data_IF_727914331143
#
_entry.id   IF_727914331143
#
_cell.length_a   1.000
_cell.length_b   1.000
_cell.length_c   1.000
_cell.angle_alpha   90.00
_cell.angle_beta   90.00
_cell.angle_gamma   90.00
#
_symmetry.space_group_name_H-M   'P 1'
#
loop_
_entity.id
_entity.type
_entity.pdbx_description
1 polymer ?
2 non-polymer ?
3 non-polymer ?
4 water ?
#
# COMPACT_ATOMS: atom_id res chain seq x y z
N UNK A 1 -29.30 4.07 -6.59
CA UNK A 1 -28.65 2.97 -5.89
C UNK A 1 -27.31 2.59 -6.49
N UNK A 2 -27.24 1.40 -7.09
CA UNK A 2 -26.05 0.99 -7.80
C UNK A 2 -25.81 1.80 -9.07
N UNK A 3 -26.85 2.41 -9.64
CA UNK A 3 -26.62 3.22 -10.83
C UNK A 3 -25.79 4.44 -10.52
N UNK A 4 -25.91 5.00 -9.31
CA UNK A 4 -25.00 6.06 -8.92
C UNK A 4 -23.58 5.55 -8.80
N UNK A 5 -23.41 4.33 -8.28
CA UNK A 5 -22.06 3.77 -8.17
C UNK A 5 -21.47 3.49 -9.53
N UNK A 6 -22.27 2.95 -10.44
CA UNK A 6 -21.78 2.69 -11.79
C UNK A 6 -21.45 3.99 -12.52
N UNK A 7 -22.21 5.06 -12.25
CA UNK A 7 -21.86 6.37 -12.82
C UNK A 7 -20.50 6.84 -12.32
N UNK A 8 -20.22 6.66 -11.03
CA UNK A 8 -18.92 7.01 -10.47
C UNK A 8 -17.81 6.25 -11.17
N UNK A 9 -17.99 4.94 -11.35
CA UNK A 9 -16.96 4.13 -12.00
C UNK A 9 -16.72 4.58 -13.43
N UNK A 10 -17.79 4.95 -14.16
CA UNK A 10 -17.63 5.44 -15.54
C UNK A 10 -16.84 6.74 -15.58
N UNK A 11 -17.12 7.67 -14.66
CA UNK A 11 -16.39 8.93 -14.62
C UNK A 11 -14.92 8.69 -14.35
N UNK A 12 -14.59 7.76 -13.44
CA UNK A 12 -13.21 7.47 -13.10
C UNK A 12 -12.39 7.07 -14.32
N UNK A 13 -12.97 6.29 -15.22
CA UNK A 13 -12.27 5.90 -16.45
C UNK A 13 -11.80 7.08 -17.29
N UNK A 14 -12.46 8.25 -17.19
CA UNK A 14 -12.10 9.38 -18.02
C UNK A 14 -10.72 9.95 -17.72
N UNK A 15 -10.17 9.72 -16.53
CA UNK A 15 -8.85 10.26 -16.24
C UNK A 15 -7.73 9.23 -16.42
N UNK A 16 -8.01 8.13 -17.13
CA UNK A 16 -6.96 7.15 -17.41
C UNK A 16 -5.77 7.78 -18.14
N UNK A 17 -6.04 8.68 -19.08
CA UNK A 17 -4.96 9.27 -19.87
C UNK A 17 -4.03 10.10 -19.00
N UNK A 18 -4.59 10.97 -18.15
CA UNK A 18 -3.75 11.75 -17.26
C UNK A 18 -2.90 10.85 -16.39
N UNK A 19 -3.47 9.75 -15.91
CA UNK A 19 -2.77 8.85 -15.00
C UNK A 19 -1.58 8.20 -15.70
N UNK A 20 -1.82 7.68 -16.91
CA UNK A 20 -0.75 6.99 -17.63
C UNK A 20 0.39 7.93 -18.01
N UNK A 21 0.10 9.19 -18.34
CA UNK A 21 1.19 10.10 -18.65
C UNK A 21 1.95 10.51 -17.40
N UNK A 22 1.24 10.70 -16.28
CA UNK A 22 1.92 10.95 -15.01
C UNK A 22 2.81 9.78 -14.62
N UNK A 23 2.32 8.55 -14.75
CA UNK A 23 3.13 7.38 -14.44
C UNK A 23 4.33 7.26 -15.37
N UNK A 24 4.19 7.67 -16.63
CA UNK A 24 5.35 7.71 -17.51
C UNK A 24 6.42 8.66 -17.00
N UNK A 25 6.01 9.82 -16.48
CA UNK A 25 6.97 10.77 -15.93
C UNK A 25 7.67 10.19 -14.71
N UNK A 26 6.91 9.59 -13.79
CA UNK A 26 7.52 8.93 -12.63
C UNK A 26 8.51 7.88 -13.10
N UNK A 27 8.11 7.05 -14.07
CA UNK A 27 8.98 5.99 -14.56
C UNK A 27 10.32 6.53 -15.01
N UNK A 28 10.34 7.68 -15.69
CA UNK A 28 11.61 8.23 -16.16
C UNK A 28 12.51 8.67 -15.02
N UNK A 29 11.93 9.37 -14.04
CA UNK A 29 12.72 9.83 -12.89
C UNK A 29 13.30 8.65 -12.13
N UNK A 30 12.52 7.57 -12.02
CA UNK A 30 12.94 6.44 -11.20
C UNK A 30 14.04 5.67 -11.88
N UNK A 31 13.91 5.43 -13.19
CA UNK A 31 15.00 4.80 -13.95
C UNK A 31 16.29 5.58 -13.80
N UNK A 32 16.21 6.91 -13.84
CA UNK A 32 17.43 7.70 -13.72
C UNK A 32 18.05 7.52 -12.34
N UNK A 33 17.23 7.60 -11.29
CA UNK A 33 17.74 7.41 -9.94
C UNK A 33 18.28 6.00 -9.74
N UNK A 34 17.64 5.01 -10.36
CA UNK A 34 18.12 3.63 -10.27
C UNK A 34 19.55 3.51 -10.80
N UNK A 35 19.86 4.24 -11.89
CA UNK A 35 21.20 4.18 -12.48
C UNK A 35 22.26 4.69 -11.51
N UNK A 36 22.02 5.84 -10.86
CA UNK A 36 23.05 6.41 -10.00
C UNK A 36 23.17 5.64 -8.69
N UNK A 37 22.07 5.18 -8.12
CA UNK A 37 22.16 4.38 -6.90
C UNK A 37 23.01 3.13 -7.11
N UNK A 38 22.93 2.52 -8.29
CA UNK A 38 23.76 1.33 -8.56
C UNK A 38 25.25 1.65 -8.55
N UNK A 39 25.64 2.92 -8.71
CA UNK A 39 27.06 3.24 -8.69
C UNK A 39 27.65 3.06 -7.29
N UNK A 40 26.84 3.26 -6.27
CA UNK A 40 27.34 3.24 -4.91
C UNK A 40 27.52 1.80 -4.42
N UNK A 41 28.66 1.55 -3.78
CA UNK A 41 28.98 0.19 -3.32
C UNK A 41 27.92 -0.36 -2.37
N UNK A 42 27.27 0.52 -1.62
CA UNK A 42 26.23 0.05 -0.71
C UNK A 42 24.98 -0.38 -1.46
N UNK A 43 24.61 0.34 -2.52
CA UNK A 43 23.35 0.12 -3.22
C UNK A 43 23.54 -0.54 -4.58
N UNK A 44 24.68 -1.20 -4.81
CA UNK A 44 24.95 -1.82 -6.10
C UNK A 44 23.84 -2.82 -6.47
N UNK A 45 23.31 -3.53 -5.49
CA UNK A 45 22.26 -4.49 -5.79
C UNK A 45 20.86 -3.93 -5.84
N UNK A 46 20.70 -2.62 -5.85
CA UNK A 46 19.35 -2.05 -5.77
C UNK A 46 18.60 -2.33 -7.07
N UNK A 47 17.27 -2.38 -6.97
CA UNK A 47 16.45 -2.63 -8.14
C UNK A 47 15.02 -2.22 -7.86
N UNK A 48 14.25 -2.14 -8.94
CA UNK A 48 12.84 -1.77 -8.81
C UNK A 48 12.04 -2.98 -8.40
N UNK A 49 11.21 -2.83 -7.38
CA UNK A 49 10.29 -3.87 -6.94
C UNK A 49 8.94 -3.67 -7.62
N UNK A 50 8.47 -4.71 -8.28
CA UNK A 50 7.21 -4.71 -9.02
C UNK A 50 6.05 -4.79 -8.03
N UNK A 51 5.42 -3.65 -7.74
CA UNK A 51 4.29 -3.62 -6.81
C UNK A 51 2.96 -3.18 -7.44
N UNK A 52 2.96 -2.64 -8.65
CA UNK A 52 1.73 -2.05 -9.20
C UNK A 52 0.79 -3.10 -9.78
N UNK A 53 -0.51 -2.90 -9.55
CA UNK A 53 -1.54 -3.77 -10.12
C UNK A 53 -1.91 -3.40 -11.54
N UNK A 54 -1.75 -2.13 -11.93
CA UNK A 54 -2.02 -1.68 -13.29
C UNK A 54 -0.74 -1.33 -14.04
N UNK A 55 0.11 -0.50 -13.46
CA UNK A 55 1.45 -0.22 -13.98
C UNK A 55 2.45 -1.07 -13.21
N UNK A 56 3.58 -1.36 -13.86
CA UNK A 56 4.51 -2.31 -13.29
C UNK A 56 5.22 -1.78 -12.04
N UNK A 57 6.06 -0.77 -12.20
CA UNK A 57 6.87 -0.31 -11.10
C UNK A 57 6.24 0.83 -10.31
N UNK A 58 5.04 1.27 -10.67
CA UNK A 58 4.44 2.46 -10.08
C UNK A 58 3.07 2.10 -9.52
N UNK A 59 2.90 2.30 -8.21
CA UNK A 59 1.62 2.13 -7.53
C UNK A 59 0.95 3.50 -7.42
N UNK A 60 -0.37 3.54 -7.58
CA UNK A 60 -1.14 4.77 -7.49
C UNK A 60 -1.84 4.81 -6.14
N UNK A 61 -1.41 5.71 -5.26
CA UNK A 61 -1.96 5.75 -3.91
C UNK A 61 -3.06 6.81 -3.75
N UNK A 62 -3.22 7.69 -4.74
CA UNK A 62 -4.17 8.80 -4.75
C UNK A 62 -3.99 9.51 -6.09
N UNK A 63 -4.88 10.43 -6.47
CA UNK A 63 -4.63 11.24 -7.67
C UNK A 63 -3.34 12.06 -7.51
N UNK A 64 -2.47 11.96 -8.51
CA UNK A 64 -1.18 12.64 -8.56
C UNK A 64 -0.23 12.25 -7.44
N UNK A 65 -0.50 11.17 -6.72
CA UNK A 65 0.43 10.60 -5.75
C UNK A 65 0.76 9.18 -6.18
N UNK A 66 2.05 8.88 -6.28
CA UNK A 66 2.52 7.58 -6.75
C UNK A 66 3.49 6.99 -5.74
N UNK A 67 3.62 5.67 -5.77
CA UNK A 67 4.40 4.90 -4.80
C UNK A 67 5.33 3.94 -5.52
N UNK A 68 6.62 4.03 -5.21
CA UNK A 68 7.66 3.22 -5.83
C UNK A 68 8.51 2.61 -4.73
N UNK A 69 8.93 1.37 -4.90
CA UNK A 69 9.77 0.68 -3.92
C UNK A 69 11.06 0.23 -4.57
N UNK A 70 12.18 0.55 -3.94
CA UNK A 70 13.50 0.09 -4.36
C UNK A 70 13.90 -1.06 -3.47
N UNK A 71 14.06 -2.24 -4.05
CA UNK A 71 14.48 -3.40 -3.29
C UNK A 71 15.99 -3.54 -3.34
N UNK A 72 16.55 -4.06 -2.24
CA UNK A 72 17.98 -4.30 -2.11
C UNK A 72 18.17 -5.73 -1.61
N UNK A 73 18.78 -6.58 -2.42
CA UNK A 73 19.04 -7.95 -1.98
C UNK A 73 20.06 -7.93 -0.85
N UNK A 74 19.66 -8.42 0.32
CA UNK A 74 20.50 -8.46 1.51
C UNK A 74 20.40 -9.85 2.13
N UNK A 75 21.30 -10.77 1.81
CA UNK A 75 21.17 -12.14 2.27
C UNK A 75 21.71 -12.31 3.68
N UNK A 76 21.53 -13.53 4.21
CA UNK A 76 22.02 -13.92 5.53
C UNK A 76 21.53 -12.95 6.61
N UNK A 77 20.21 -12.76 6.65
CA UNK A 77 19.59 -11.76 7.51
C UNK A 77 18.90 -12.45 8.68
N UNK A 78 19.10 -11.92 9.88
CA UNK A 78 18.51 -12.46 11.10
C UNK A 78 17.73 -11.37 11.82
N UNK A 79 16.53 -11.69 12.27
CA UNK A 79 15.61 -10.69 12.80
C UNK A 79 15.44 -10.81 14.32
N UNK A 80 15.25 -9.66 14.95
CA UNK A 80 14.99 -9.54 16.38
C UNK A 80 13.81 -8.59 16.58
N UNK A 81 12.70 -9.11 17.08
CA UNK A 81 11.49 -8.30 17.23
C UNK A 81 11.70 -7.20 18.24
N UNK A 82 11.25 -5.99 17.91
CA UNK A 82 11.36 -4.85 18.80
C UNK A 82 10.15 -4.83 19.73
N UNK A 83 10.40 -5.12 21.01
CA UNK A 83 9.48 -4.93 22.13
C UNK A 83 8.04 -5.34 21.80
N UNK A 84 7.90 -6.54 21.26
CA UNK A 84 6.61 -7.19 21.07
C UNK A 84 5.69 -6.41 20.14
N UNK A 85 6.24 -5.58 19.25
CA UNK A 85 5.39 -4.81 18.34
C UNK A 85 4.89 -5.65 17.17
N UNK A 86 5.41 -6.86 16.98
CA UNK A 86 4.97 -7.84 15.98
C UNK A 86 5.32 -7.42 14.55
N UNK A 87 5.39 -6.10 14.27
CA UNK A 87 5.69 -5.60 12.93
C UNK A 87 7.06 -4.99 12.79
N UNK A 88 7.71 -4.60 13.89
CA UNK A 88 8.96 -3.88 13.85
C UNK A 88 10.08 -4.76 14.39
N UNK A 89 11.26 -4.68 13.76
CA UNK A 89 12.35 -5.62 13.99
C UNK A 89 13.69 -4.91 13.87
N UNK A 90 14.64 -5.36 14.68
CA UNK A 90 16.05 -5.09 14.46
C UNK A 90 16.60 -6.06 13.42
N UNK A 91 17.50 -5.57 12.59
CA UNK A 91 18.08 -6.36 11.52
C UNK A 91 19.55 -6.61 11.84
N UNK A 92 19.92 -7.89 11.89
CA UNK A 92 21.29 -8.34 12.09
C UNK A 92 21.63 -9.31 10.96
N UNK A 93 22.84 -9.85 10.97
CA UNK A 93 23.30 -10.66 9.84
C UNK A 93 23.64 -12.12 10.16
N UNK A 100 28.17 -7.20 4.49
CA UNK A 100 29.52 -6.75 4.16
C UNK A 100 29.54 -5.56 3.19
N UNK A 101 28.77 -5.61 2.09
CA UNK A 101 28.59 -4.36 1.33
C UNK A 101 27.91 -3.29 2.15
N UNK A 102 27.02 -3.69 3.05
CA UNK A 102 26.26 -2.79 3.90
C UNK A 102 26.92 -2.56 5.25
N UNK A 103 28.13 -3.10 5.45
CA UNK A 103 28.79 -3.01 6.75
C UNK A 103 28.99 -1.57 7.20
N UNK A 104 28.95 -0.62 6.28
CA UNK A 104 29.07 0.78 6.66
C UNK A 104 27.93 1.23 7.56
N UNK A 105 26.77 0.58 7.46
CA UNK A 105 25.58 1.02 8.19
C UNK A 105 25.40 0.33 9.53
N UNK A 106 26.40 -0.43 9.99
CA UNK A 106 26.28 -1.17 11.23
C UNK A 106 26.51 -0.29 12.45
N UNK A 107 25.72 -0.52 13.50
CA UNK A 107 25.95 0.04 14.83
C UNK A 107 25.87 -1.15 15.78
N UNK A 108 27.03 -1.76 16.06
CA UNK A 108 27.06 -3.02 16.76
C UNK A 108 26.73 -4.15 15.82
N UNK A 109 25.93 -5.12 16.27
CA UNK A 109 25.43 -6.16 15.38
C UNK A 109 24.21 -5.73 14.59
N UNK A 110 23.73 -4.50 14.78
CA UNK A 110 22.47 -4.03 14.23
C UNK A 110 22.72 -3.18 12.99
N UNK A 111 21.93 -3.42 11.96
CA UNK A 111 21.95 -2.57 10.77
C UNK A 111 21.05 -1.37 11.02
N UNK A 112 21.62 -0.17 10.96
CA UNK A 112 20.88 1.04 11.31
C UNK A 112 19.96 1.44 10.16
N UNK A 113 18.66 1.50 10.45
CA UNK A 113 17.72 2.04 9.47
C UNK A 113 18.02 3.51 9.17
N UNK A 114 18.29 4.30 10.22
CA UNK A 114 18.52 5.73 10.02
C UNK A 114 19.77 5.99 9.20
N UNK A 115 20.83 5.21 9.41
CA UNK A 115 22.06 5.45 8.66
C UNK A 115 21.87 5.10 7.18
N UNK A 116 21.23 3.97 6.89
CA UNK A 116 21.05 3.60 5.49
C UNK A 116 20.11 4.57 4.79
N UNK A 117 19.01 4.91 5.45
CA UNK A 117 18.06 5.88 4.90
C UNK A 117 18.76 7.20 4.60
N UNK A 118 19.71 7.61 5.44
CA UNK A 118 20.38 8.89 5.26
C UNK A 118 21.26 8.91 4.02
N UNK A 119 21.97 7.81 3.74
CA UNK A 119 22.75 7.76 2.51
C UNK A 119 21.84 7.65 1.29
N UNK A 120 20.77 6.84 1.39
CA UNK A 120 19.77 6.76 0.33
C UNK A 120 19.23 8.15 -0.02
N UNK A 121 18.71 8.85 0.98
CA UNK A 121 18.24 10.23 0.80
C UNK A 121 19.29 11.10 0.12
N UNK A 122 20.54 11.05 0.61
CA UNK A 122 21.56 11.97 0.14
C UNK A 122 21.90 11.73 -1.32
N UNK A 123 21.98 10.46 -1.73
CA UNK A 123 22.28 10.17 -3.13
C UNK A 123 21.16 10.67 -4.03
N UNK A 124 19.91 10.49 -3.61
CA UNK A 124 18.78 10.92 -4.43
C UNK A 124 18.72 12.43 -4.50
N UNK A 125 18.92 13.10 -3.36
CA UNK A 125 18.89 14.55 -3.31
C UNK A 125 19.95 15.16 -4.22
N UNK A 126 21.15 14.56 -4.25
CA UNK A 126 22.18 14.99 -5.19
C UNK A 126 21.69 14.85 -6.63
N UNK A 127 21.04 13.73 -6.93
CA UNK A 127 20.81 13.37 -8.33
C UNK A 127 19.70 14.19 -8.96
N UNK A 128 18.67 14.57 -8.20
CA UNK A 128 17.57 15.30 -8.82
C UNK A 128 17.97 16.71 -9.21
N UNK A 129 19.12 17.21 -8.71
CA UNK A 129 19.65 18.48 -9.20
C UNK A 129 19.98 18.40 -10.69
N UNK A 130 20.71 17.35 -11.09
CA UNK A 130 21.45 17.37 -12.35
C UNK A 130 20.52 17.42 -13.56
N UNK A 131 19.65 16.43 -13.70
CA UNK A 131 18.86 16.31 -14.93
C UNK A 131 17.85 17.46 -14.98
N UNK A 132 18.07 18.38 -15.91
CA UNK A 132 17.17 19.49 -16.17
C UNK A 132 16.12 19.16 -17.22
N UNK A 133 15.95 17.87 -17.53
CA UNK A 133 14.87 17.47 -18.41
C UNK A 133 13.51 17.76 -17.79
N UNK A 134 13.34 17.44 -16.50
CA UNK A 134 12.15 17.79 -15.74
C UNK A 134 12.58 18.44 -14.42
N UNK A 135 11.62 19.06 -13.73
CA UNK A 135 11.89 19.74 -12.47
C UNK A 135 11.41 18.89 -11.30
N UNK A 136 12.34 18.47 -10.44
CA UNK A 136 12.07 17.55 -9.34
C UNK A 136 12.69 18.11 -8.07
N UNK A 137 11.91 18.17 -7.00
CA UNK A 137 12.37 18.62 -5.70
C UNK A 137 12.03 17.56 -4.67
N UNK A 138 12.64 17.67 -3.49
CA UNK A 138 12.46 16.73 -2.40
C UNK A 138 11.60 17.35 -1.30
N UNK A 139 10.49 16.70 -0.98
CA UNK A 139 9.61 17.17 0.08
C UNK A 139 9.95 16.46 1.38
N UNK A 140 9.60 17.10 2.50
CA UNK A 140 9.87 16.61 3.85
C UNK A 140 11.37 16.53 4.14
N UNK A 144 11.74 6.98 9.17
CA UNK A 144 11.08 7.80 8.17
C UNK A 144 10.85 7.12 6.83
N UNK A 145 9.68 6.50 6.68
CA UNK A 145 9.30 5.86 5.44
C UNK A 145 8.00 6.47 4.95
N UNK A 146 7.92 6.90 3.68
CA UNK A 146 8.88 6.76 2.58
C UNK A 146 10.14 7.58 2.74
N UNK A 147 11.25 7.01 2.30
CA UNK A 147 12.55 7.68 2.37
C UNK A 147 12.48 9.07 1.74
N UNK A 148 11.99 9.14 0.51
CA UNK A 148 12.04 10.35 -0.28
C UNK A 148 10.66 10.57 -0.88
N UNK A 149 10.14 11.77 -0.76
CA UNK A 149 9.01 12.21 -1.56
C UNK A 149 9.54 13.24 -2.54
N UNK A 150 9.31 12.99 -3.82
CA UNK A 150 9.66 13.91 -4.88
C UNK A 150 8.41 14.60 -5.38
N UNK A 151 8.54 15.86 -5.76
CA UNK A 151 7.49 16.60 -6.45
C UNK A 151 7.99 16.91 -7.85
N UNK A 152 7.29 16.38 -8.86
CA UNK A 152 7.66 16.53 -10.25
C UNK A 152 6.73 17.55 -10.89
N UNK A 153 7.30 18.62 -11.43
CA UNK A 153 6.58 19.64 -12.19
C UNK A 153 5.53 20.36 -11.34
N UNK A 154 5.81 20.49 -10.04
CA UNK A 154 4.93 21.14 -9.07
C UNK A 154 3.55 20.49 -9.02
N UNK A 155 3.40 19.27 -9.54
CA UNK A 155 2.10 18.62 -9.63
C UNK A 155 2.11 17.17 -9.12
N UNK A 156 3.02 16.34 -9.64
CA UNK A 156 3.01 14.91 -9.38
C UNK A 156 3.99 14.60 -8.27
N UNK A 157 3.52 13.88 -7.24
CA UNK A 157 4.38 13.49 -6.13
C UNK A 157 4.59 11.98 -6.15
N UNK A 158 5.81 11.55 -5.85
CA UNK A 158 6.15 10.12 -5.82
C UNK A 158 6.91 9.83 -4.52
N UNK A 159 6.38 8.88 -3.74
CA UNK A 159 7.06 8.37 -2.56
C UNK A 159 7.95 7.20 -2.96
N UNK A 160 9.22 7.27 -2.59
CA UNK A 160 10.21 6.24 -2.91
C UNK A 160 10.64 5.56 -1.62
N UNK A 161 10.47 4.24 -1.56
CA UNK A 161 10.73 3.47 -0.36
C UNK A 161 11.85 2.47 -0.61
N UNK A 162 12.89 2.54 0.20
CA UNK A 162 13.95 1.54 0.20
C UNK A 162 13.50 0.32 1.00
N UNK A 163 13.77 -0.87 0.46
CA UNK A 163 13.33 -2.11 1.11
C UNK A 163 14.41 -3.15 1.04
N UNK A 164 14.77 -3.72 2.20
CA UNK A 164 15.62 -4.89 2.21
C UNK A 164 14.80 -6.10 1.82
N UNK A 165 15.35 -6.95 0.95
CA UNK A 165 14.67 -8.14 0.48
C UNK A 165 15.23 -9.35 1.21
N UNK A 166 14.37 -10.09 1.91
CA UNK A 166 14.79 -11.32 2.57
C UNK A 166 14.11 -12.49 1.90
N UNK A 167 14.89 -13.47 1.47
CA UNK A 167 14.33 -14.69 0.90
C UNK A 167 14.14 -15.80 1.94
N UNK A 168 14.08 -15.45 3.22
CA UNK A 168 13.86 -16.42 4.29
C UNK A 168 12.37 -16.65 4.54
N UNK A 169 12.06 -17.67 5.34
CA UNK A 169 10.69 -17.89 5.75
C UNK A 169 10.17 -16.66 6.49
N UNK A 170 8.86 -16.43 6.38
CA UNK A 170 8.26 -15.25 6.98
C UNK A 170 8.34 -15.33 8.50
N UNK A 171 8.44 -14.19 9.19
CA UNK A 171 8.54 -14.20 10.65
C UNK A 171 7.27 -14.76 11.28
N UNK A 172 7.43 -15.28 12.50
CA UNK A 172 6.34 -15.99 13.17
C UNK A 172 5.12 -15.11 13.39
N UNK A 173 5.30 -13.79 13.47
CA UNK A 173 4.16 -12.91 13.63
C UNK A 173 3.19 -12.98 12.46
N UNK A 174 3.61 -13.52 11.32
CA UNK A 174 2.70 -13.65 10.18
C UNK A 174 2.02 -15.00 10.12
N UNK A 175 2.24 -15.87 11.10
CA UNK A 175 1.79 -17.25 10.97
C UNK A 175 0.29 -17.34 10.82
N UNK A 176 -0.47 -16.47 11.47
CA UNK A 176 -1.93 -16.48 11.38
C UNK A 176 -2.48 -15.41 10.45
N UNK A 177 -1.62 -14.73 9.70
CA UNK A 177 -2.05 -13.72 8.76
C UNK A 177 -2.28 -14.30 7.37
N UNK A 178 -2.57 -13.40 6.43
CA UNK A 178 -2.88 -13.79 5.04
C UNK A 178 -3.92 -14.91 5.03
N UNK A 179 -5.06 -14.62 5.64
CA UNK A 179 -6.08 -15.63 5.94
C UNK A 179 -6.96 -15.85 4.71
N UNK A 180 -6.36 -16.43 3.68
CA UNK A 180 -7.02 -16.57 2.39
C UNK A 180 -7.44 -18.00 2.07
N UNK A 181 -7.24 -18.94 3.02
CA UNK A 181 -7.44 -20.36 2.74
C UNK A 181 -8.82 -20.65 2.20
N UNK A 182 -9.87 -20.09 2.83
CA UNK A 182 -11.24 -20.41 2.43
C UNK A 182 -11.65 -19.72 1.13
N UNK A 183 -10.87 -18.73 0.69
CA UNK A 183 -11.14 -17.92 -0.49
C UNK A 183 -10.27 -18.34 -1.67
N UNK A 184 -8.97 -18.12 -1.55
CA UNK A 184 -8.01 -18.39 -2.61
C UNK A 184 -7.33 -19.75 -2.52
N UNK A 185 -7.56 -20.51 -1.43
CA UNK A 185 -7.10 -21.88 -1.14
C UNK A 185 -5.82 -21.91 -0.31
N UNK A 186 -5.65 -23.01 0.44
CA UNK A 186 -4.43 -23.23 1.19
C UNK A 186 -3.23 -23.35 0.26
N UNK A 187 -3.42 -23.91 -0.94
CA UNK A 187 -2.32 -24.08 -1.87
C UNK A 187 -1.75 -22.74 -2.30
N UNK A 188 -2.63 -21.78 -2.60
CA UNK A 188 -2.17 -20.45 -3.00
C UNK A 188 -1.48 -19.75 -1.82
N UNK A 189 -2.02 -19.90 -0.61
CA UNK A 189 -1.39 -19.28 0.54
C UNK A 189 0.02 -19.82 0.76
N UNK A 190 0.20 -21.14 0.60
CA UNK A 190 1.54 -21.73 0.71
C UNK A 190 2.48 -21.15 -0.34
N UNK A 191 2.01 -21.05 -1.59
CA UNK A 191 2.86 -20.54 -2.66
C UNK A 191 3.24 -19.08 -2.41
N UNK A 192 2.29 -18.27 -1.96
CA UNK A 192 2.60 -16.88 -1.69
C UNK A 192 3.59 -16.75 -0.54
N UNK A 193 3.48 -17.60 0.48
CA UNK A 193 4.39 -17.49 1.62
C UNK A 193 5.79 -18.00 1.29
N UNK A 194 6.00 -18.55 0.09
CA UNK A 194 7.32 -18.89 -0.39
C UNK A 194 8.03 -17.72 -1.05
N UNK A 195 7.31 -16.65 -1.39
CA UNK A 195 7.94 -15.48 -1.97
C UNK A 195 8.74 -14.72 -0.91
N UNK A 196 9.64 -13.83 -1.31
CA UNK A 196 10.42 -13.08 -0.33
C UNK A 196 9.53 -12.13 0.45
N UNK A 197 10.06 -11.64 1.57
CA UNK A 197 9.41 -10.52 2.25
C UNK A 197 10.39 -9.37 2.36
N UNK A 198 9.89 -8.20 2.77
CA UNK A 198 10.65 -6.97 2.71
C UNK A 198 10.64 -6.26 4.06
N UNK A 199 11.71 -5.54 4.35
CA UNK A 199 11.78 -4.68 5.53
C UNK A 199 12.02 -3.25 5.09
N UNK A 200 11.18 -2.35 5.55
CA UNK A 200 11.36 -0.93 5.24
C UNK A 200 11.67 -0.16 6.50
N UNK A 201 12.43 0.92 6.42
CA UNK A 201 12.83 1.67 7.61
C UNK A 201 11.76 2.62 8.12
N UNK A 202 10.54 2.11 8.26
CA UNK A 202 9.51 2.83 9.01
C UNK A 202 9.77 2.61 10.49
N UNK A 203 10.13 3.68 11.19
CA UNK A 203 10.58 3.56 12.57
C UNK A 203 9.39 3.49 13.53
N UNK A 204 9.49 2.60 14.51
CA UNK A 204 8.46 2.43 15.54
C UNK A 204 8.38 3.65 16.45
N UNK A 212 15.31 6.08 14.59
CA UNK A 212 15.61 4.89 15.36
C UNK A 212 16.22 3.79 14.49
N UNK A 213 16.32 2.58 15.03
CA UNK A 213 17.01 1.49 14.38
C UNK A 213 16.08 0.38 13.91
N UNK A 214 14.76 0.59 13.96
CA UNK A 214 13.81 -0.48 13.66
C UNK A 214 13.36 -0.42 12.20
N UNK A 215 13.08 -1.61 11.67
CA UNK A 215 12.54 -1.82 10.34
C UNK A 215 11.15 -2.46 10.45
N UNK A 216 10.29 -2.21 9.47
CA UNK A 216 8.94 -2.75 9.47
C UNK A 216 8.79 -3.81 8.38
N UNK A 217 8.16 -4.94 8.70
CA UNK A 217 7.82 -5.95 7.71
C UNK A 217 6.91 -5.35 6.64
N UNK A 218 7.17 -5.69 5.39
CA UNK A 218 6.36 -5.16 4.31
C UNK A 218 5.99 -6.27 3.35
N UNK A 219 4.70 -6.32 3.00
CA UNK A 219 4.21 -7.31 2.05
C UNK A 219 3.44 -6.64 0.93
N UNK A 220 3.75 -5.37 0.64
CA UNK A 220 3.01 -4.62 -0.36
C UNK A 220 3.07 -5.28 -1.73
N UNK A 221 4.16 -6.02 -2.01
CA UNK A 221 4.33 -6.70 -3.29
C UNK A 221 3.35 -7.85 -3.49
N UNK A 222 2.65 -8.27 -2.45
CA UNK A 222 1.69 -9.36 -2.62
C UNK A 222 0.38 -8.84 -3.19
N UNK A 223 0.13 -7.53 -3.14
CA UNK A 223 -1.18 -7.03 -3.54
C UNK A 223 -1.47 -7.39 -5.00
N UNK A 224 -0.51 -7.13 -5.90
CA UNK A 224 -0.73 -7.37 -7.31
C UNK A 224 -1.03 -8.84 -7.58
N UNK A 225 -0.40 -9.74 -6.81
CA UNK A 225 -0.58 -11.18 -6.93
C UNK A 225 -2.00 -11.61 -6.64
N UNK A 226 -2.74 -10.84 -5.86
CA UNK A 226 -4.08 -11.22 -5.44
C UNK A 226 -5.14 -10.36 -6.12
N UNK A 227 -4.88 -9.06 -6.28
CA UNK A 227 -5.91 -8.20 -6.85
C UNK A 227 -6.26 -8.59 -8.28
N UNK A 228 -5.27 -9.04 -9.05
CA UNK A 228 -5.49 -9.49 -10.43
C UNK A 228 -5.58 -11.00 -10.53
N UNK A 229 -5.79 -11.69 -9.44
CA UNK A 229 -6.03 -13.12 -9.46
C UNK A 229 -6.91 -13.38 -8.24
N UNK A 230 -8.12 -12.81 -8.27
CA UNK A 230 -8.86 -12.49 -7.06
C UNK A 230 -10.04 -13.40 -6.79
N UNK A 231 -10.34 -14.35 -7.66
CA UNK A 231 -11.55 -15.15 -7.53
C UNK A 231 -11.30 -16.47 -6.83
N UNK A 232 -12.37 -17.04 -6.27
CA UNK A 232 -12.28 -18.47 -5.96
C UNK A 232 -12.08 -19.27 -7.23
N UNK A 233 -12.78 -18.88 -8.29
CA UNK A 233 -12.53 -19.50 -9.59
C UNK A 233 -11.25 -18.95 -10.18
N UNK A 234 -10.42 -19.86 -10.70
CA UNK A 234 -9.22 -19.44 -11.40
C UNK A 234 -9.54 -18.58 -12.63
N UNK A 235 -10.71 -18.74 -13.25
CA UNK A 235 -11.07 -17.93 -14.40
C UNK A 235 -12.01 -16.77 -14.05
N UNK A 236 -12.08 -16.38 -12.78
CA UNK A 236 -12.86 -15.18 -12.44
C UNK A 236 -12.39 -13.99 -13.27
N UNK A 237 -13.34 -13.31 -13.93
CA UNK A 237 -13.08 -12.12 -14.75
C UNK A 237 -12.21 -12.40 -15.97
N UNK A 238 -12.06 -13.68 -16.37
CA UNK A 238 -11.40 -14.03 -17.61
C UNK A 238 -12.36 -14.34 -18.75
N UNK A 239 -13.66 -14.30 -18.50
CA UNK A 239 -14.64 -14.57 -19.56
C UNK A 239 -15.93 -13.86 -19.19
N UNK A 240 -16.86 -13.84 -20.14
CA UNK A 240 -18.08 -13.07 -19.94
C UNK A 240 -19.02 -13.71 -18.93
N UNK A 241 -18.84 -15.00 -18.64
CA UNK A 241 -19.72 -15.68 -17.70
C UNK A 241 -19.32 -15.47 -16.25
N UNK A 242 -18.10 -14.99 -15.99
CA UNK A 242 -17.60 -14.89 -14.62
C UNK A 242 -17.12 -13.46 -14.37
N UNK A 243 -18.05 -12.52 -14.23
CA UNK A 243 -17.74 -11.11 -13.99
C UNK A 243 -18.11 -10.76 -12.55
N UNK A 244 -17.10 -10.48 -11.73
CA UNK A 244 -17.37 -10.08 -10.35
C UNK A 244 -17.08 -8.59 -10.17
N UNK A 245 -17.49 -8.05 -9.03
CA UNK A 245 -17.30 -6.63 -8.77
C UNK A 245 -16.26 -6.35 -7.70
N UNK A 246 -15.31 -7.26 -7.46
CA UNK A 246 -14.32 -7.05 -6.40
C UNK A 246 -13.47 -5.79 -6.66
N UNK A 247 -12.87 -5.69 -7.85
CA UNK A 247 -12.02 -4.55 -8.17
C UNK A 247 -12.80 -3.25 -8.10
N UNK A 248 -14.04 -3.23 -8.60
CA UNK A 248 -14.82 -2.00 -8.58
C UNK A 248 -15.17 -1.60 -7.15
N UNK A 249 -15.45 -2.56 -6.27
CA UNK A 249 -15.70 -2.16 -4.88
C UNK A 249 -14.48 -1.53 -4.26
N UNK A 250 -13.29 -2.09 -4.52
CA UNK A 250 -12.07 -1.47 -3.99
C UNK A 250 -11.89 -0.06 -4.53
N UNK A 251 -12.08 0.13 -5.84
CA UNK A 251 -11.99 1.46 -6.43
C UNK A 251 -12.95 2.43 -5.76
N UNK A 252 -14.20 1.99 -5.55
CA UNK A 252 -15.19 2.87 -4.93
C UNK A 252 -14.82 3.22 -3.49
N UNK A 253 -14.28 2.25 -2.73
CA UNK A 253 -13.84 2.55 -1.37
C UNK A 253 -12.70 3.57 -1.36
N UNK A 254 -11.73 3.42 -2.27
CA UNK A 254 -10.65 4.38 -2.33
C UNK A 254 -11.19 5.76 -2.70
N UNK A 255 -12.16 5.80 -3.63
CA UNK A 255 -12.68 7.09 -4.04
C UNK A 255 -13.50 7.74 -2.94
N UNK A 256 -14.26 6.94 -2.20
CA UNK A 256 -14.97 7.46 -1.04
C UNK A 256 -14.02 8.20 -0.10
N UNK A 257 -12.89 7.58 0.25
CA UNK A 257 -11.95 8.22 1.16
C UNK A 257 -11.31 9.44 0.55
N UNK A 258 -10.87 9.35 -0.73
CA UNK A 258 -10.28 10.51 -1.39
C UNK A 258 -11.20 11.72 -1.35
N UNK A 259 -12.49 11.49 -1.62
CA UNK A 259 -13.44 12.60 -1.68
C UNK A 259 -13.72 13.16 -0.29
N UNK A 260 -13.83 12.29 0.72
CA UNK A 260 -14.01 12.78 2.07
C UNK A 260 -12.81 13.60 2.51
N UNK A 261 -11.59 13.14 2.20
CA UNK A 261 -10.39 13.86 2.61
C UNK A 261 -10.34 15.24 1.95
N UNK A 262 -10.79 15.33 0.70
CA UNK A 262 -10.79 16.64 0.05
C UNK A 262 -11.84 17.56 0.64
N UNK A 263 -13.00 17.03 1.00
CA UNK A 263 -14.04 17.91 1.52
C UNK A 263 -13.72 18.39 2.92
N UNK A 264 -13.02 17.58 3.71
CA UNK A 264 -12.59 17.95 5.04
C UNK A 264 -11.18 18.52 5.06
N UNK A 265 -10.78 19.18 3.97
CA UNK A 265 -9.42 19.71 3.87
C UNK A 265 -9.21 20.98 4.67
N UNK A 266 -10.30 21.67 5.10
CA UNK A 266 -10.13 22.93 5.81
C UNK A 266 -9.47 22.71 7.17
N UNK A 267 -9.81 21.63 7.87
CA UNK A 267 -9.19 21.31 9.14
C UNK A 267 -8.39 20.02 9.10
N UNK A 268 -8.27 19.39 7.94
CA UNK A 268 -7.39 18.22 7.75
C UNK A 268 -7.64 17.13 8.78
N UNK A 269 -8.91 16.95 9.17
CA UNK A 269 -9.24 15.95 10.18
C UNK A 269 -8.84 14.55 9.75
N UNK A 270 -8.81 14.29 8.43
CA UNK A 270 -8.64 12.95 7.90
C UNK A 270 -7.25 12.70 7.35
N UNK A 271 -6.27 13.55 7.69
CA UNK A 271 -4.94 13.42 7.10
C UNK A 271 -4.30 12.07 7.36
N UNK A 272 -4.58 11.45 8.50
CA UNK A 272 -3.90 10.20 8.87
C UNK A 272 -4.41 8.97 8.12
N UNK A 273 -5.59 9.04 7.50
CA UNK A 273 -6.14 7.89 6.79
C UNK A 273 -5.66 7.86 5.36
N UNK A 274 -5.47 6.66 4.82
CA UNK A 274 -4.90 6.50 3.49
C UNK A 274 -5.53 5.30 2.80
N UNK A 275 -5.21 5.15 1.49
CA UNK A 275 -5.73 4.03 0.73
C UNK A 275 -5.24 2.69 1.29
N UNK A 276 -4.10 2.68 2.00
CA UNK A 276 -3.66 1.45 2.65
C UNK A 276 -4.69 0.93 3.66
N UNK A 277 -5.29 1.83 4.44
CA UNK A 277 -6.35 1.42 5.36
C UNK A 277 -7.56 0.88 4.62
N UNK A 278 -7.93 1.53 3.51
CA UNK A 278 -9.07 1.09 2.71
C UNK A 278 -8.81 -0.30 2.12
N UNK A 279 -7.63 -0.48 1.53
CA UNK A 279 -7.28 -1.76 0.93
C UNK A 279 -7.31 -2.88 1.95
N UNK A 280 -6.72 -2.63 3.14
CA UNK A 280 -6.68 -3.65 4.19
C UNK A 280 -8.10 -4.07 4.57
N UNK A 281 -8.97 -3.09 4.80
CA UNK A 281 -10.35 -3.42 5.14
C UNK A 281 -11.00 -4.21 4.00
N UNK A 282 -10.76 -3.79 2.76
CA UNK A 282 -11.37 -4.46 1.61
C UNK A 282 -10.95 -5.93 1.54
N UNK A 283 -9.65 -6.22 1.72
CA UNK A 283 -9.22 -7.61 1.63
C UNK A 283 -9.72 -8.44 2.81
N UNK A 284 -9.94 -7.84 3.98
CA UNK A 284 -10.65 -8.56 5.04
C UNK A 284 -12.07 -8.93 4.62
N UNK A 285 -12.74 -8.06 3.86
CA UNK A 285 -14.09 -8.41 3.39
C UNK A 285 -14.03 -9.53 2.37
N UNK A 286 -12.98 -9.58 1.56
CA UNK A 286 -12.81 -10.71 0.64
C UNK A 286 -12.63 -12.01 1.41
N UNK A 287 -11.90 -12.00 2.53
CA UNK A 287 -11.82 -13.19 3.38
C UNK A 287 -13.20 -13.61 3.87
N UNK A 288 -14.00 -12.64 4.33
CA UNK A 288 -15.29 -12.94 4.93
C UNK A 288 -16.31 -13.43 3.91
N UNK A 289 -16.13 -13.06 2.64
CA UNK A 289 -17.06 -13.37 1.56
C UNK A 289 -16.27 -14.11 0.47
N UNK A 290 -15.95 -15.38 0.68
CA UNK A 290 -14.97 -16.03 -0.21
C UNK A 290 -15.53 -16.47 -1.54
N UNK A 291 -16.85 -16.57 -1.70
CA UNK A 291 -17.42 -17.13 -2.93
C UNK A 291 -17.59 -16.07 -4.01
N UNK A 292 -17.31 -16.43 -5.27
CA UNK A 292 -17.50 -15.47 -6.36
C UNK A 292 -18.96 -15.02 -6.48
N UNK A 293 -19.90 -15.91 -6.12
CA UNK A 293 -21.32 -15.55 -6.10
C UNK A 293 -21.67 -14.47 -5.08
N UNK A 294 -20.78 -14.17 -4.13
CA UNK A 294 -20.98 -13.05 -3.21
C UNK A 294 -20.47 -11.74 -3.78
N UNK A 295 -19.97 -11.74 -5.02
CA UNK A 295 -19.44 -10.55 -5.67
C UNK A 295 -19.99 -10.43 -7.08
N UNK A 296 -21.21 -10.89 -7.30
CA UNK A 296 -21.81 -10.79 -8.61
C UNK A 296 -21.93 -9.33 -8.99
N UNK A 297 -21.60 -9.02 -10.25
CA UNK A 297 -21.65 -7.65 -10.73
C UNK A 297 -23.04 -7.04 -10.57
N UNK A 298 -24.10 -7.86 -10.67
CA UNK A 298 -25.45 -7.33 -10.48
C UNK A 298 -25.65 -6.83 -9.06
N UNK A 299 -24.79 -7.24 -8.13
CA UNK A 299 -24.96 -6.94 -6.71
C UNK A 299 -24.03 -5.83 -6.23
N UNK A 300 -23.52 -5.00 -7.15
CA UNK A 300 -22.53 -3.97 -6.82
C UNK A 300 -22.94 -3.15 -5.61
N UNK A 301 -24.20 -2.72 -5.56
CA UNK A 301 -24.63 -1.85 -4.47
C UNK A 301 -24.53 -2.53 -3.10
N UNK A 302 -24.94 -3.80 -3.03
CA UNK A 302 -24.87 -4.54 -1.77
C UNK A 302 -23.43 -4.90 -1.43
N UNK A 303 -22.63 -5.29 -2.43
CA UNK A 303 -21.22 -5.58 -2.18
C UNK A 303 -20.50 -4.34 -1.66
N UNK A 304 -20.74 -3.19 -2.27
CA UNK A 304 -20.12 -1.96 -1.76
C UNK A 304 -20.57 -1.66 -0.34
N UNK A 305 -21.86 -1.83 -0.04
CA UNK A 305 -22.33 -1.66 1.33
C UNK A 305 -21.62 -2.59 2.29
N UNK A 306 -21.47 -3.87 1.92
CA UNK A 306 -20.68 -4.78 2.74
C UNK A 306 -19.34 -4.17 3.10
N UNK A 307 -18.66 -3.63 2.09
CA UNK A 307 -17.32 -3.09 2.26
C UNK A 307 -17.33 -1.88 3.17
N UNK A 308 -18.29 -0.97 2.97
CA UNK A 308 -18.34 0.24 3.77
C UNK A 308 -18.71 -0.09 5.20
N UNK A 309 -19.66 -1.02 5.39
CA UNK A 309 -20.07 -1.37 6.75
C UNK A 309 -18.92 -1.96 7.55
N UNK A 310 -18.08 -2.78 6.90
CA UNK A 310 -16.92 -3.33 7.61
C UNK A 310 -15.91 -2.25 7.95
N UNK A 311 -15.66 -1.32 7.01
CA UNK A 311 -14.75 -0.21 7.30
C UNK A 311 -15.28 0.63 8.46
N UNK A 312 -16.59 0.90 8.47
CA UNK A 312 -17.21 1.63 9.57
C UNK A 312 -16.97 0.91 10.89
N UNK A 313 -17.17 -0.41 10.91
CA UNK A 313 -16.95 -1.17 12.13
C UNK A 313 -15.52 -1.02 12.60
N UNK A 314 -14.55 -1.15 11.68
CA UNK A 314 -13.16 -0.97 12.08
C UNK A 314 -12.96 0.41 12.70
N UNK A 315 -13.57 1.44 12.11
CA UNK A 315 -13.40 2.79 12.63
C UNK A 315 -14.01 2.91 14.03
N UNK A 316 -15.24 2.40 14.22
CA UNK A 316 -15.90 2.55 15.51
C UNK A 316 -15.17 1.77 16.60
N UNK A 317 -14.75 0.55 16.30
CA UNK A 317 -14.01 -0.26 17.25
C UNK A 317 -12.54 0.11 17.36
N UNK A 318 -12.06 1.00 16.49
CA UNK A 318 -10.66 1.43 16.49
C UNK A 318 -9.73 0.23 16.34
N UNK A 319 -10.09 -0.66 15.41
CA UNK A 319 -9.36 -1.90 15.21
C UNK A 319 -9.36 -2.24 13.72
N UNK A 320 -8.18 -2.29 13.13
CA UNK A 320 -8.02 -2.72 11.74
C UNK A 320 -6.73 -3.54 11.70
N UNK A 321 -6.87 -4.86 11.66
CA UNK A 321 -5.69 -5.72 11.68
C UNK A 321 -4.91 -5.62 10.39
N UNK A 322 -3.59 -5.49 10.52
CA UNK A 322 -2.70 -5.70 9.40
C UNK A 322 -3.03 -7.04 8.73
N UNK A 323 -3.17 -7.02 7.40
CA UNK A 323 -3.60 -8.22 6.68
C UNK A 323 -2.64 -9.37 6.87
N UNK A 324 -1.36 -9.09 7.13
CA UNK A 324 -0.34 -10.11 7.25
C UNK A 324 0.10 -10.34 8.69
N UNK A 325 -0.12 -9.38 9.58
CA UNK A 325 0.32 -9.42 10.96
C UNK A 325 -0.91 -9.15 11.83
N UNK A 326 -1.68 -10.18 12.18
CA UNK A 326 -2.99 -9.93 12.84
C UNK A 326 -2.90 -9.20 14.18
N UNK A 327 -1.81 -9.33 14.93
CA UNK A 327 -1.69 -8.63 16.20
C UNK A 327 -1.24 -7.19 16.04
N UNK A 328 -0.99 -6.73 14.82
CA UNK A 328 -0.63 -5.34 14.58
C UNK A 328 -1.88 -4.58 14.16
N UNK A 329 -2.32 -3.65 15.00
CA UNK A 329 -3.54 -2.88 14.78
C UNK A 329 -3.20 -1.58 14.07
N UNK A 330 -3.56 -1.48 12.78
CA UNK A 330 -3.35 -0.26 12.01
C UNK A 330 -4.04 0.95 12.62
N UNK A 331 -5.11 0.72 13.39
CA UNK A 331 -5.90 1.79 13.99
C UNK A 331 -5.58 2.01 15.47
N UNK A 332 -4.43 1.57 15.95
CA UNK A 332 -4.13 1.76 17.36
C UNK A 332 -3.93 3.25 17.68
N UNK A 333 -4.07 3.58 18.96
CA UNK A 333 -3.85 4.95 19.41
C UNK A 333 -2.43 5.40 19.13
N UNK A 334 -1.49 4.47 19.17
CA UNK A 334 -0.11 4.77 18.80
C UNK A 334 -0.02 5.32 17.39
N UNK A 335 -0.87 4.84 16.48
CA UNK A 335 -0.79 5.16 15.06
C UNK A 335 -1.76 6.25 14.61
N UNK A 336 -3.00 6.23 15.10
CA UNK A 336 -3.99 7.24 14.75
C UNK A 336 -4.74 7.61 16.01
N UNK A 337 -4.86 8.91 16.28
CA UNK A 337 -5.47 9.37 17.50
C UNK A 337 -6.97 9.09 17.50
N UNK A 338 -7.52 9.05 18.71
CA UNK A 338 -8.92 8.67 18.91
C UNK A 338 -9.86 9.64 18.23
N UNK A 339 -9.55 10.94 18.29
CA UNK A 339 -10.46 11.93 17.73
C UNK A 339 -10.60 11.76 16.21
N UNK A 340 -9.49 11.47 15.51
CA UNK A 340 -9.58 11.24 14.07
C UNK A 340 -10.46 10.04 13.75
N UNK A 341 -10.34 8.96 14.52
CA UNK A 341 -11.15 7.78 14.25
C UNK A 341 -12.62 8.04 14.55
N UNK A 342 -12.90 8.73 15.66
CA UNK A 342 -14.28 9.12 15.98
C UNK A 342 -14.88 9.98 14.88
N UNK A 343 -14.08 10.92 14.36
CA UNK A 343 -14.54 11.83 13.32
C UNK A 343 -14.91 11.06 12.05
N UNK A 344 -14.00 10.22 11.54
CA UNK A 344 -14.31 9.54 10.28
C UNK A 344 -15.43 8.53 10.47
N UNK A 345 -15.52 7.89 11.64
CA UNK A 345 -16.66 7.02 11.93
C UNK A 345 -17.95 7.75 11.60
N UNK A 346 -18.09 8.96 12.15
CA UNK A 346 -19.30 9.77 11.99
C UNK A 346 -19.57 10.08 10.52
N UNK A 347 -18.54 10.42 9.75
CA UNK A 347 -18.74 10.78 8.35
C UNK A 347 -19.09 9.57 7.50
N UNK A 348 -18.46 8.42 7.75
CA UNK A 348 -18.78 7.23 6.98
C UNK A 348 -20.21 6.79 7.26
N UNK A 349 -20.59 6.74 8.55
CA UNK A 349 -21.97 6.45 8.93
C UNK A 349 -22.95 7.33 8.18
N UNK A 350 -22.69 8.64 8.16
CA UNK A 350 -23.56 9.56 7.45
C UNK A 350 -23.66 9.19 5.98
N UNK A 351 -22.52 9.03 5.31
CA UNK A 351 -22.52 8.69 3.89
C UNK A 351 -23.28 7.39 3.63
N UNK A 352 -23.00 6.34 4.42
CA UNK A 352 -23.68 5.07 4.23
C UNK A 352 -25.18 5.19 4.49
N UNK A 353 -25.59 5.90 5.54
CA UNK A 353 -27.02 5.99 5.86
C UNK A 353 -27.78 6.88 4.90
N UNK A 354 -27.10 7.59 4.01
CA UNK A 354 -27.75 8.54 3.12
C UNK A 354 -27.45 8.26 1.65
N UNK A 355 -27.06 7.02 1.33
CA UNK A 355 -26.84 6.58 -0.05
C UNK A 355 -25.75 7.41 -0.72
N UNK A 356 -24.71 7.76 0.05
CA UNK A 356 -23.45 8.34 -0.40
C UNK A 356 -23.64 9.63 -1.18
N UNK A 357 -24.12 10.69 -0.51
CA UNK A 357 -24.23 11.99 -1.19
C UNK A 357 -22.89 12.56 -1.63
N UNK A 358 -21.79 12.07 -1.07
CA UNK A 358 -20.48 12.50 -1.55
C UNK A 358 -20.25 12.08 -3.00
N UNK A 359 -21.02 11.12 -3.52
CA UNK A 359 -20.94 10.69 -4.90
C UNK A 359 -21.91 11.42 -5.82
N UNK A 360 -22.65 12.41 -5.31
CA UNK A 360 -23.64 13.11 -6.12
C UNK A 360 -22.96 14.03 -7.14
N UNK A 361 -23.60 14.19 -8.29
CA UNK A 361 -23.11 15.11 -9.32
C UNK A 361 -23.48 16.58 -9.06
#
# INVERSE_FOLDING_TARGET
GASKLRAVLEKLKLSRDDISTAAGMVKGVVDHLLLRLKCDSAFRGVGLLNTGSYYEHVKISAPNEFDVMFKLEVPRIQLEEYSNTRAYYFVKFKRNPKENPLSQFLEGEILSASKMLSKFRKIIKEEINDIKDTDVIMKRKRGGSPAVTLLISEKISVDITLALESKSSWPASTQEGLRIQNWLSAKVRKQLRLKPFYLVPKHAKEGNGFQEETWRLSFSHIEKEILNNHGKSKTCCENKEEKCCRKDCLKLMKYLLEQLKERFKDKKHLDKFSSYHVKTAFFHVCTQNPQDSQWDRKDLGLCFDNCVTYFLQCLRTEKLENYFIPEFNLFSSNLIDKRSKEFLTKQIEYERNNEFPVFDEF
#
